data_IF_655292958616
#
_entry.id   IF_655292958616
#
_cell.length_a   1.000
_cell.length_b   1.000
_cell.length_c   1.000
_cell.angle_alpha   90.00
_cell.angle_beta   90.00
_cell.angle_gamma   90.00
#
_symmetry.space_group_name_H-M   'P 1'
#
loop_
_entity.id
_entity.type
_entity.pdbx_description
1 polymer ?
#
# COMPACT_ATOMS: atom_id res chain seq x y z
N UNK A 1 -12.87 1.46 2.63
CA UNK A 1 -12.88 1.98 1.63
C UNK A 1 -12.23 0.98 0.78
N UNK A 2 -12.60 0.46 -0.12
CA UNK A 2 -11.79 -0.31 -1.40
C UNK A 2 -11.43 0.88 -2.41
N UNK A 3 -10.02 0.31 -3.22
CA UNK A 3 -9.39 0.76 -3.80
C UNK A 3 -9.22 0.48 -4.97
N UNK A 4 -10.07 0.30 -6.39
CA UNK A 4 -9.40 -0.20 -7.36
C UNK A 4 -8.06 -0.26 -8.05
N UNK A 5 -6.85 -0.81 -8.41
CA UNK A 5 -5.63 -1.10 -8.96
C UNK A 5 -5.67 -1.46 -9.97
N UNK A 6 -4.91 -1.29 -11.18
CA UNK A 6 -5.02 -1.43 -12.63
C UNK A 6 -3.19 -2.00 -12.58
N UNK A 7 -2.79 -2.62 -13.05
CA UNK A 7 -1.75 -3.10 -13.26
C UNK A 7 -1.85 -4.14 -14.75
N UNK A 8 -0.23 -4.44 -14.81
CA UNK A 8 0.34 -5.09 -15.97
C UNK A 8 0.84 -6.82 -15.73
N UNK A 9 1.17 -7.26 -16.62
CA UNK A 9 1.39 -8.90 -16.46
C UNK A 9 3.23 -9.36 -15.66
N UNK A 10 3.64 -7.98 -15.55
CA UNK A 10 4.34 -7.68 -14.73
C UNK A 10 4.57 -7.59 -13.25
N UNK A 11 3.12 -7.66 -12.35
CA UNK A 11 2.64 -6.93 -11.04
C UNK A 11 2.77 -5.36 -11.34
N UNK A 12 3.37 -3.96 -11.91
CA UNK A 12 3.66 -3.29 -12.33
C UNK A 12 2.56 -1.84 -12.08
N UNK A 13 1.70 -1.35 -11.13
CA UNK A 13 0.76 -0.65 -11.09
C UNK A 13 0.80 0.33 -11.77
N UNK A 14 -0.08 0.83 -12.49
CA UNK A 14 -0.35 2.32 -13.27
C UNK A 14 -1.32 2.87 -12.79
N UNK A 15 -2.74 2.03 -11.91
CA UNK A 15 -3.64 3.64 -11.64
C UNK A 15 -4.00 2.52 -10.11
N UNK A 16 -4.35 3.37 -9.37
CA UNK A 16 -4.91 3.30 -8.27
C UNK A 16 -6.09 4.32 -7.89
N UNK A 17 -7.65 3.86 -8.11
CA UNK A 17 -8.72 4.98 -7.78
C UNK A 17 -8.85 4.18 -6.06
N UNK A 18 -9.43 5.24 -5.27
CA UNK A 18 -9.98 5.17 -3.74
C UNK A 18 -11.35 5.87 -4.13
N UNK A 19 -12.24 5.08 -4.20
CA UNK A 19 -13.47 5.73 -4.61
C UNK A 19 -14.85 4.49 -3.67
N UNK A 20 -15.74 4.80 -3.28
CA UNK A 20 -16.87 4.09 -2.74
C UNK A 20 -17.82 3.17 -3.98
N UNK A 21 -17.69 3.92 -5.34
CA UNK A 21 -18.07 3.25 -6.47
C UNK A 21 -17.15 3.33 -7.66
N UNK A 22 -16.24 2.31 -7.85
CA UNK A 22 -15.65 2.21 -8.87
C UNK A 22 -16.27 1.37 -10.38
N UNK A 23 -16.25 1.51 -11.12
CA UNK A 23 -16.90 0.68 -12.14
C UNK A 23 -15.37 -0.64 -12.50
N UNK A 24 -15.77 -1.88 -12.60
CA UNK A 24 -14.90 -2.61 -12.40
C UNK A 24 -14.73 -2.82 -13.52
N UNK A 25 -13.35 -2.77 -13.97
CA UNK A 25 -12.70 -3.38 -15.66
C UNK A 25 -13.94 -5.10 -15.91
N UNK A 26 -14.22 -5.02 -17.29
CA UNK A 26 -15.13 -5.72 -18.02
C UNK A 26 -14.20 -5.85 -19.33
N UNK A 27 -13.37 -7.48 -19.04
CA UNK A 27 -12.58 -7.63 -20.25
C UNK A 27 -10.96 -8.03 -19.59
N UNK A 28 -9.80 -7.91 -20.52
CA UNK A 28 -8.44 -8.53 -20.54
C UNK A 28 -7.86 -7.05 -19.66
N UNK A 29 -8.16 -6.24 -19.00
CA UNK A 29 -7.51 -5.46 -17.96
C UNK A 29 -7.41 -6.15 -16.77
N UNK A 30 -6.20 -6.29 -16.35
CA UNK A 30 -6.54 -7.31 -14.93
C UNK A 30 -6.16 -5.61 -13.51
N UNK A 31 -7.06 -6.07 -12.48
CA UNK A 31 -7.81 -5.56 -11.57
C UNK A 31 -7.50 -5.73 -10.53
N UNK A 32 -7.31 -5.44 -9.22
CA UNK A 32 -7.87 -6.26 -7.77
C UNK A 32 -8.88 -4.79 -7.42
N UNK A 33 -9.53 -5.30 -6.77
CA UNK A 33 -10.28 -4.25 -5.75
C UNK A 33 -10.19 -4.69 -4.33
N UNK A 34 -9.05 -4.12 -3.38
CA UNK A 34 -8.75 -4.32 -2.28
C UNK A 34 -9.01 -3.14 -1.09
N UNK A 35 -9.15 -3.61 0.30
CA UNK A 35 -8.79 -2.68 1.08
C UNK A 35 -6.70 -2.34 1.41
N UNK A 36 -6.78 -1.59 1.48
CA UNK A 36 -5.40 -1.13 2.02
C UNK A 36 -4.78 -1.48 3.40
N UNK A 37 -4.30 -1.88 3.99
CA UNK A 37 -4.32 -1.65 5.82
C UNK A 37 -3.44 -0.68 6.19
N UNK A 38 -3.72 -0.37 7.37
CA UNK A 38 -3.63 0.77 7.89
C UNK A 38 -1.78 1.35 7.95
N UNK A 39 -1.24 2.27 8.15
CA UNK A 39 0.11 2.41 7.99
C UNK A 39 0.88 2.03 6.80
N UNK A 40 0.27 1.04 5.60
CA UNK A 40 0.83 -0.09 4.89
C UNK A 40 0.30 1.00 3.75
N UNK A 41 1.59 0.67 2.86
CA UNK A 41 0.99 1.39 0.87
C UNK A 41 1.27 -0.04 0.35
N UNK A 42 0.44 0.10 -1.30
CA UNK A 42 0.71 -0.97 -1.60
C UNK A 42 1.88 -0.66 -3.08
N UNK A 43 2.88 -1.83 -3.39
CA UNK A 43 4.03 -1.77 -3.64
C UNK A 43 4.33 -2.25 -4.72
N UNK A 44 3.45 -3.50 -5.01
CA UNK A 44 3.26 -4.30 -6.53
C UNK A 44 2.69 -5.45 -6.03
N UNK A 45 2.10 -5.53 -7.63
CA UNK A 45 1.23 -6.94 -7.48
C UNK A 45 1.92 -8.15 -7.62
N UNK A 46 1.77 -9.40 -6.72
CA UNK A 46 2.41 -10.48 -6.87
C UNK A 46 1.64 -11.45 -8.24
N UNK A 47 1.56 -11.54 -9.54
CA UNK A 47 1.22 -11.76 -10.95
C UNK A 47 1.88 -13.40 -10.37
N UNK A 48 2.65 -14.02 -9.65
CA UNK A 48 3.11 -15.37 -9.83
C UNK A 48 2.31 -16.81 -9.53
N UNK A 49 1.24 -15.93 -8.52
CA UNK A 49 -0.27 -16.71 -7.99
C UNK A 49 -1.47 -16.77 -8.40
N UNK A 50 -2.24 -17.02 -8.43
CA UNK A 50 -3.50 -17.26 -8.73
C UNK A 50 -4.51 -17.93 -7.79
N UNK A 51 -5.08 -16.25 -7.11
CA UNK A 51 -5.14 -15.09 -7.81
C UNK A 51 -4.03 -14.04 -7.07
N UNK A 52 -3.95 -13.49 -8.08
CA UNK A 52 -3.15 -12.66 -7.75
C UNK A 52 -3.07 -12.16 -6.69
N UNK A 53 -1.87 -11.17 -6.01
CA UNK A 53 -2.42 -10.88 -4.70
C UNK A 53 -1.37 -9.32 -4.08
N UNK A 54 -1.95 -8.47 -3.67
CA UNK A 54 -1.44 -7.09 -3.26
C UNK A 54 -0.14 -7.89 -2.53
N UNK A 55 0.91 -6.53 -2.71
CA UNK A 55 2.13 -7.00 -2.14
C UNK A 55 2.49 -5.17 -1.78
N UNK A 56 2.44 -5.15 0.29
CA UNK A 56 2.23 -4.13 0.68
C UNK A 56 3.92 -4.08 1.02
N UNK A 57 4.35 -2.55 1.47
CA UNK A 57 5.38 -2.23 1.99
C UNK A 57 4.78 -0.85 3.45
N UNK A 58 5.63 -1.03 4.73
CA UNK A 58 5.53 0.36 5.39
C UNK A 58 4.84 1.48 4.54
N UNK A 59 4.75 2.46 5.00
CA UNK A 59 4.78 4.07 4.99
C UNK A 59 5.80 4.37 5.24
N UNK A 60 6.53 5.49 4.90
CA UNK A 60 7.87 6.01 5.30
C UNK A 60 7.69 6.87 6.03
N UNK A 61 8.14 7.02 7.32
CA UNK A 61 7.88 8.07 8.02
C UNK A 61 8.08 9.46 7.29
N UNK A 62 7.88 10.50 7.21
CA UNK A 62 8.16 11.63 7.86
C UNK A 62 9.41 12.01 8.08
N UNK A 63 10.54 12.80 7.41
CA UNK A 63 11.64 13.75 8.08
C UNK A 63 11.33 13.81 9.95
N UNK A 64 9.83 14.48 10.28
CA UNK A 64 9.92 14.95 11.28
C UNK A 64 8.90 13.93 12.30
N UNK A 65 8.45 13.38 11.66
CA UNK A 65 8.19 11.72 12.56
C UNK A 65 9.28 10.93 12.94
N UNK A 66 10.57 11.03 12.01
CA UNK A 66 11.88 10.03 12.37
C UNK A 66 12.62 10.96 13.14
N UNK A 67 12.44 12.01 13.41
CA UNK A 67 12.96 12.94 14.41
C UNK A 67 12.64 13.28 15.71
N UNK A 68 11.08 13.07 15.66
CA UNK A 68 10.45 12.83 16.81
C UNK A 68 10.44 10.97 17.61
N UNK A 69 10.08 10.62 16.48
CA UNK A 69 10.71 9.04 17.53
C UNK A 69 11.98 8.96 17.96
N UNK A 70 13.44 9.12 17.53
CA UNK A 70 14.27 9.34 17.80
C UNK A 70 14.29 10.32 18.92
N UNK A 71 13.63 11.12 19.43
CA UNK A 71 13.54 12.28 20.10
C UNK A 71 13.13 11.37 21.46
N UNK A 72 11.97 10.72 20.72
CA UNK A 72 10.90 9.80 22.33
C UNK A 72 11.96 8.57 22.44
N UNK A 73 12.72 8.13 21.85
CA UNK A 73 13.56 7.08 22.42
C UNK A 73 15.26 7.37 22.65
N UNK A 74 15.11 8.84 22.71
CA UNK A 74 16.52 8.98 23.76
C UNK A 74 16.03 9.61 25.28
N UNK A 75 15.06 10.09 24.93
CA UNK A 75 14.25 10.42 26.01
C UNK A 75 13.61 9.60 27.21
N UNK A 76 13.32 8.31 26.63
CA UNK A 76 12.96 7.00 27.14
C UNK A 76 14.18 6.15 28.00
N UNK A 77 15.36 6.37 27.21
CA UNK A 77 16.54 6.11 27.97
C UNK A 77 17.49 6.81 28.77
N UNK A 78 17.01 8.10 29.09
CA UNK A 78 17.44 8.81 30.05
C UNK A 78 16.74 8.79 30.97
N UNK A 79 15.45 8.38 31.22
CA UNK A 79 14.47 8.09 32.67
C UNK A 79 14.43 6.87 32.81
N UNK A 80 15.11 5.59 32.35
CA UNK A 80 15.68 4.44 32.77
C UNK A 80 17.11 4.56 33.98
#
# INVERSE_FOLDING_TARGET
MKTLILYDNTGYIYLQIRDSENRLPQGGIQFLEIEIPEGKTLKSIDVTVTPNVPVYEDIPLTEIEKVNTQMTTILKSLIK
#
